data_IF_168070685261
#
_entry.id   IF_168070685261
#
_cell.length_a   1.000
_cell.length_b   1.000
_cell.length_c   1.000
_cell.angle_alpha   90.00
_cell.angle_beta   90.00
_cell.angle_gamma   90.00
#
_symmetry.space_group_name_H-M   'P 1'
#
loop_
_entity.id
_entity.type
_entity.pdbx_description
1 polymer ?
#
# COMPACT_ATOMS: atom_id res chain seq x y z
N UNK A 1 -6.17 -0.76 -21.63
CA UNK A 1 -6.47 0.55 -20.65
C UNK A 1 -5.22 1.23 -21.21
N UNK A 2 -4.14 1.65 -20.17
CA UNK A 2 -2.70 2.22 -20.54
C UNK A 2 -2.29 2.22 -21.85
N UNK A 3 -2.32 1.32 -22.73
CA UNK A 3 -1.95 1.51 -23.96
C UNK A 3 -3.04 1.79 -25.23
N UNK A 4 -4.12 1.67 -25.02
CA UNK A 4 -5.22 2.95 -25.43
C UNK A 4 -5.08 4.13 -25.38
N UNK A 5 -4.95 4.60 -23.95
CA UNK A 5 -4.88 5.45 -23.74
C UNK A 5 -3.31 6.31 -24.31
N UNK A 6 -2.22 5.85 -24.21
CA UNK A 6 -0.88 5.90 -25.45
C UNK A 6 -1.01 6.10 -26.11
N UNK A 7 -1.70 4.78 -27.39
CA UNK A 7 -2.44 5.30 -28.95
C UNK A 7 -2.97 6.57 -28.70
N UNK A 8 -4.24 6.96 -28.23
CA UNK A 8 -4.99 8.50 -28.64
C UNK A 8 -4.05 9.49 -27.87
N UNK A 9 -2.79 9.22 -27.32
CA UNK A 9 -1.89 10.21 -26.86
C UNK A 9 0.01 10.26 -27.16
N UNK A 10 0.21 10.21 -28.96
CA UNK A 10 1.05 9.71 -29.70
C UNK A 10 2.77 10.65 -28.60
N UNK A 11 3.92 9.89 -28.86
CA UNK A 11 4.84 10.40 -27.92
C UNK A 11 4.83 11.82 -29.07
N UNK A 12 4.83 12.63 -28.22
CA UNK A 12 5.62 14.07 -29.28
C UNK A 12 7.49 13.98 -28.65
N UNK A 13 8.09 15.04 -29.08
CA UNK A 13 9.38 15.48 -28.98
C UNK A 13 9.77 15.44 -27.35
N UNK A 14 8.88 15.78 -26.84
CA UNK A 14 8.83 15.96 -25.33
C UNK A 14 8.53 14.43 -24.78
N UNK A 15 8.67 13.76 -23.73
CA UNK A 15 9.02 12.55 -23.28
C UNK A 15 7.66 12.32 -22.14
N UNK A 16 6.75 13.38 -22.16
CA UNK A 16 5.79 13.31 -21.16
C UNK A 16 4.74 12.06 -20.71
N UNK A 17 4.54 11.32 -21.72
CA UNK A 17 3.54 10.61 -22.01
C UNK A 17 4.34 9.63 -21.92
N UNK A 18 5.86 9.10 -22.16
CA UNK A 18 6.81 7.93 -22.75
C UNK A 18 7.00 7.54 -20.77
N UNK A 19 6.68 8.14 -19.52
CA UNK A 19 7.00 8.47 -17.75
C UNK A 19 6.43 7.50 -17.54
N UNK A 20 4.72 7.93 -17.97
CA UNK A 20 3.87 6.84 -17.84
C UNK A 20 4.28 5.44 -18.27
N UNK A 21 4.64 5.06 -19.73
CA UNK A 21 4.55 3.83 -20.04
C UNK A 21 6.14 3.42 -19.41
N UNK A 22 7.40 4.13 -19.20
CA UNK A 22 8.15 3.62 -18.27
C UNK A 22 7.73 3.12 -16.77
N UNK A 23 7.08 3.90 -16.19
CA UNK A 23 6.40 3.58 -14.62
C UNK A 23 5.99 2.40 -14.25
N UNK A 24 4.34 1.61 -16.13
CA UNK A 24 4.01 1.01 -15.82
C UNK A 24 4.50 0.04 -15.49
N UNK A 25 5.80 -0.12 -15.67
CA UNK A 25 6.56 -1.70 -15.32
C UNK A 25 6.45 -1.92 -13.80
N UNK A 26 5.66 -0.94 -12.98
CA UNK A 26 5.97 -0.88 -11.85
C UNK A 26 4.54 -1.87 -11.61
N UNK A 27 3.54 -1.73 -12.13
CA UNK A 27 2.58 -2.31 -11.85
C UNK A 27 2.62 -3.87 -12.23
N UNK A 28 3.12 -4.41 -12.86
CA UNK A 28 3.42 -5.61 -13.68
C UNK A 28 4.32 -6.75 -12.45
N UNK A 29 5.11 -5.84 -11.55
CA UNK A 29 5.48 -6.73 -10.56
C UNK A 29 5.07 -6.41 -9.39
N UNK A 30 3.70 -6.21 -9.18
CA UNK A 30 2.51 -6.69 -7.82
C UNK A 30 1.77 -7.70 -7.79
N UNK A 31 1.78 -8.12 -6.85
CA UNK A 31 0.90 -8.95 -6.24
C UNK A 31 -0.29 -9.44 -6.50
N UNK A 32 -1.10 -7.90 -6.65
CA UNK A 32 -2.54 -7.78 -7.33
C UNK A 32 -3.53 -8.41 -6.54
N UNK A 33 -3.36 -8.60 -5.12
CA UNK A 33 -4.03 -8.99 -3.77
C UNK A 33 -5.42 -8.15 -4.05
N UNK A 34 -5.74 -7.06 -4.17
CA UNK A 34 -6.56 -6.18 -4.36
C UNK A 34 -7.58 -6.30 -5.05
N UNK A 35 -6.65 -6.70 -6.67
CA UNK A 35 -7.88 -6.86 -7.39
C UNK A 35 -8.31 -8.15 -7.69
N UNK A 36 -7.27 -9.16 -6.68
CA UNK A 36 -7.75 -10.57 -6.95
C UNK A 36 -9.07 -10.44 -5.58
N UNK A 37 -8.76 -9.74 -4.14
CA UNK A 37 -9.43 -10.22 -3.47
C UNK A 37 -11.09 -9.85 -4.05
N UNK A 38 -10.99 -8.33 -4.98
CA UNK A 38 -12.51 -7.59 -5.91
C UNK A 38 -12.83 -8.86 -6.69
N UNK A 39 -12.69 -9.38 -7.27
CA UNK A 39 -13.11 -10.96 -8.12
C UNK A 39 -13.31 -11.70 -7.59
N UNK A 40 -12.42 -12.76 -6.61
CA UNK A 40 -12.74 -13.65 -5.57
C UNK A 40 -13.87 -13.00 -5.19
N UNK A 41 -13.90 -12.55 -4.66
CA UNK A 41 -15.23 -11.79 -3.79
C UNK A 41 -16.75 -11.91 -4.38
N UNK A 42 -16.24 -11.59 -5.83
CA UNK A 42 -17.36 -11.25 -6.48
C UNK A 42 -17.77 -13.01 -6.93
N UNK A 43 -16.70 -13.77 -7.37
CA UNK A 43 -17.15 -15.02 -8.25
C UNK A 43 -17.83 -15.68 -6.83
N UNK A 44 -17.18 -15.91 -5.93
CA UNK A 44 -17.62 -16.28 -4.92
C UNK A 44 -18.86 -15.74 -4.02
N UNK A 45 -19.66 -14.47 -4.31
CA UNK A 45 -20.57 -14.51 -3.42
C UNK A 45 -22.09 -14.87 -4.76
N UNK A 46 -21.35 -14.90 -6.05
CA UNK A 46 -22.24 -14.89 -7.22
C UNK A 46 -22.52 -16.56 -7.57
N UNK A 47 -21.65 -16.63 -7.61
CA UNK A 47 -21.19 -18.33 -8.23
C UNK A 47 -20.89 -18.30 -9.96
N UNK A 48 -20.27 -16.95 -10.39
CA UNK A 48 -20.14 -17.28 -11.52
C UNK A 48 -18.90 -16.14 -11.84
N UNK A 49 -18.62 -16.92 -12.96
CA UNK A 49 -17.19 -15.91 -13.41
C UNK A 49 -17.08 -14.74 -13.51
N UNK A 50 -16.38 -13.88 -13.17
CA UNK A 50 -16.01 -12.46 -13.67
C UNK A 50 -16.14 -12.17 -15.25
N UNK A 51 -17.17 -11.81 -15.72
CA UNK A 51 -17.05 -11.26 -16.97
C UNK A 51 -16.36 -10.05 -17.44
N UNK A 52 -15.97 -9.64 -18.67
CA UNK A 52 -15.09 -8.34 -18.75
C UNK A 52 -15.81 -7.04 -18.35
N UNK A 53 -16.87 -6.90 -17.63
CA UNK A 53 -16.96 -5.58 -17.44
C UNK A 53 -16.74 -5.72 -16.09
N UNK A 54 -17.52 -6.83 -15.21
CA UNK A 54 -16.59 -7.10 -14.00
C UNK A 54 -15.22 -6.68 -14.00
N UNK A 55 -14.14 -7.45 -14.48
CA UNK A 55 -12.82 -7.55 -14.52
C UNK A 55 -12.49 -5.98 -14.75
N UNK A 56 -13.05 -5.33 -15.66
CA UNK A 56 -12.27 -4.09 -16.28
C UNK A 56 -12.55 -3.30 -15.11
N UNK A 57 -13.73 -2.71 -14.30
CA UNK A 57 -14.10 -2.32 -13.25
C UNK A 57 -13.53 -2.70 -11.98
N UNK A 58 -13.27 -3.71 -11.55
CA UNK A 58 -12.04 -3.96 -10.25
C UNK A 58 -10.76 -4.04 -10.67
N UNK A 59 -10.75 -3.51 -11.74
CA UNK A 59 -8.91 -2.53 -12.35
C UNK A 59 -8.27 -1.31 -11.33
N UNK A 60 -9.96 -0.66 -11.27
CA UNK A 60 -10.07 0.89 -10.56
C UNK A 60 -8.74 0.80 -9.22
N UNK A 61 -8.86 -0.72 -8.68
CA UNK A 61 -8.36 -0.59 -6.85
C UNK A 61 -6.85 -1.03 -7.45
N UNK A 62 -6.03 -1.01 -8.69
CA UNK A 62 -4.58 -1.76 -9.60
C UNK A 62 -4.29 0.28 -9.56
N UNK A 63 -5.39 0.80 -10.34
CA UNK A 63 -4.91 1.94 -10.82
C UNK A 63 -4.67 2.56 -9.86
N UNK A 64 -5.98 2.83 -8.70
CA UNK A 64 -5.34 3.88 -7.52
C UNK A 64 -4.34 3.57 -6.91
N UNK A 65 -4.11 1.99 -6.65
CA UNK A 65 -2.72 2.24 -5.97
C UNK A 65 -1.78 2.06 -6.41
N UNK A 66 -1.59 1.96 -7.73
CA UNK A 66 -0.08 3.08 -8.76
C UNK A 66 -0.45 4.36 -8.46
N UNK A 67 -1.03 4.98 -8.31
CA UNK A 67 -1.49 6.18 -7.90
C UNK A 67 -0.48 7.14 -6.76
N UNK A 68 -1.14 5.93 -6.09
CA UNK A 68 -0.65 6.08 -4.47
C UNK A 68 1.01 6.07 -4.25
N UNK A 69 1.16 4.82 -4.89
CA UNK A 69 2.83 4.32 -4.81
C UNK A 69 3.55 5.32 -5.33
N UNK A 70 3.11 6.17 -6.55
CA UNK A 70 3.78 7.37 -7.33
C UNK A 70 3.96 8.36 -6.31
N UNK A 71 2.92 8.69 -5.25
CA UNK A 71 2.91 9.81 -4.48
C UNK A 71 3.88 9.84 -3.32
N UNK A 72 3.16 8.55 -2.76
CA UNK A 72 4.24 7.94 -1.44
C UNK A 72 5.53 7.75 -1.95
N UNK A 73 6.31 7.58 -2.90
CA UNK A 73 7.54 7.48 -2.77
C UNK A 73 8.40 8.95 -3.32
N UNK A 74 7.70 9.83 -3.92
CA UNK A 74 8.01 11.47 -3.51
C UNK A 74 7.81 11.36 -2.10
N UNK A 75 6.94 11.74 -1.11
CA UNK A 75 7.02 11.97 0.25
C UNK A 75 7.74 11.35 0.55
N UNK A 76 8.29 9.85 0.57
CA UNK A 76 9.15 9.28 1.26
C UNK A 76 10.42 9.69 0.99
N UNK A 77 10.87 10.49 0.01
CA UNK A 77 11.93 10.53 -0.80
C UNK A 77 12.49 8.89 -1.54
N UNK A 78 11.68 8.26 -1.69
CA UNK A 78 12.21 6.64 -2.26
C UNK A 78 13.02 6.44 -3.52
N UNK A 79 14.27 6.62 -3.66
CA UNK A 79 14.64 5.94 -4.96
C UNK A 79 14.19 5.10 -5.76
N UNK A 80 14.18 3.91 -4.72
CA UNK A 80 13.83 2.62 -5.57
C UNK A 80 12.72 2.11 -4.67
N UNK A 81 11.70 1.52 -5.57
CA UNK A 81 10.52 0.30 -4.80
C UNK A 81 10.80 -0.71 -5.45
N UNK A 82 10.96 -1.87 -4.17
CA UNK A 82 11.63 -3.15 -4.74
C UNK A 82 12.41 -3.49 -5.33
N UNK A 83 12.70 -4.08 -6.36
CA UNK A 83 13.55 -4.18 -7.56
C UNK A 83 13.67 -2.55 -8.72
N UNK A 84 12.62 -2.42 -8.44
CA UNK A 84 12.80 -1.30 -9.89
C UNK A 84 12.93 0.43 -9.19
N UNK A 85 13.67 1.17 -10.10
CA UNK A 85 13.55 2.71 -9.72
C UNK A 85 12.17 3.51 -9.50
N UNK A 86 11.99 4.12 -8.37
CA UNK A 86 10.77 4.58 -7.99
C UNK A 86 10.41 5.62 -9.19
N UNK A 87 9.36 6.16 -9.58
CA UNK A 87 8.94 6.81 -10.46
C UNK A 87 9.53 8.19 -10.92
N UNK A 88 9.56 8.64 -9.76
CA UNK A 88 10.60 10.15 -9.68
C UNK A 88 11.34 9.84 -10.14
N UNK A 89 12.25 9.35 -9.71
CA UNK A 89 14.27 8.67 -10.02
C UNK A 89 14.09 7.75 -11.39
N UNK A 90 13.38 7.39 -12.34
CA UNK A 90 13.18 7.22 -13.19
C UNK A 90 13.30 8.04 -14.24
N UNK A 91 12.05 9.42 -13.88
CA UNK A 91 12.04 10.54 -14.62
C UNK A 91 12.86 11.54 -15.04
N UNK A 92 13.65 11.51 -13.90
CA UNK A 92 14.58 12.44 -13.28
C UNK A 92 15.85 11.78 -14.27
N UNK A 93 16.12 10.57 -14.78
CA UNK A 93 16.82 10.11 -15.84
C UNK A 93 16.68 10.98 -17.16
N UNK A 94 15.87 11.77 -17.60
CA UNK A 94 14.83 11.93 -18.66
C UNK A 94 15.51 13.35 -18.94
N UNK A 95 15.77 13.75 -17.67
CA UNK A 95 16.23 15.60 -17.27
C UNK A 95 17.62 15.62 -18.63
N UNK A 96 17.55 16.61 -19.80
CA UNK A 96 18.30 16.51 -20.26
C UNK A 96 19.34 17.98 -20.50
N UNK A 97 18.88 18.94 -19.26
CA UNK A 97 19.07 20.12 -19.10
C UNK A 97 20.05 19.89 -17.85
N UNK A 98 21.10 21.36 -17.76
CA UNK A 98 22.59 20.92 -16.95
C UNK A 98 21.96 21.56 -15.54
N UNK A 99 22.07 20.62 -15.09
CA UNK A 99 21.58 20.05 -13.70
C UNK A 99 22.40 21.39 -13.02
N UNK A 100 21.80 21.67 -11.62
CA UNK A 100 21.79 23.00 -10.77
C UNK A 100 21.47 22.61 -9.06
N UNK A 101 22.24 23.03 -8.19
CA UNK A 101 21.45 23.05 -7.08
C UNK A 101 20.67 24.21 -6.60
N UNK A 102 19.48 24.52 -6.42
CA UNK A 102 18.40 24.92 -5.79
C UNK A 102 18.30 25.02 -4.24
N UNK A 103 18.82 25.99 -3.47
CA UNK A 103 18.64 26.06 -2.32
C UNK A 103 17.49 26.86 -2.02
N UNK A 104 17.23 26.80 -0.65
CA UNK A 104 15.55 27.63 -1.09
C UNK A 104 14.75 26.98 -1.41
N UNK A 105 14.52 26.12 -1.50
CA UNK A 105 13.37 25.38 -2.55
C UNK A 105 13.09 24.06 -2.27
N UNK A 106 11.78 23.99 -2.45
CA UNK A 106 11.43 22.26 -2.40
C UNK A 106 12.15 21.20 -2.62
N UNK A 107 12.53 21.55 -3.95
CA UNK A 107 13.87 20.18 -4.67
C UNK A 107 14.98 21.16 -4.69
N UNK A 108 15.71 20.22 -4.55
CA UNK A 108 17.12 20.63 -4.04
C UNK A 108 17.81 20.70 -5.85
N UNK A 109 17.67 20.37 -6.89
CA UNK A 109 17.91 20.19 -7.94
C UNK A 109 17.11 20.41 -8.98
N UNK A 110 17.40 20.89 -10.11
CA UNK A 110 16.62 20.75 -11.63
C UNK A 110 16.05 19.10 -11.49
N UNK A 111 17.17 18.44 -11.79
CA UNK A 111 16.71 17.19 -12.00
C UNK A 111 16.02 16.74 -10.92
N UNK A 112 15.85 16.76 -10.11
CA UNK A 112 15.08 16.25 -9.13
C UNK A 112 13.75 16.65 -8.85
N UNK A 113 13.43 18.40 -9.58
CA UNK A 113 12.40 19.13 -9.81
C UNK A 113 11.41 18.14 -10.66
N UNK A 114 12.08 18.13 -12.09
CA UNK A 114 11.93 17.30 -13.08
C UNK A 114 11.48 16.35 -12.84
N UNK A 115 11.67 15.41 -12.20
CA UNK A 115 11.59 13.96 -11.51
C UNK A 115 10.44 13.87 -11.28
N UNK A 116 10.20 14.88 -10.03
CA UNK A 116 9.04 14.64 -9.69
C UNK A 116 7.51 15.18 -9.96
N UNK A 117 7.99 16.25 -10.74
CA UNK A 117 6.60 16.96 -11.37
C UNK A 117 5.89 15.88 -12.53
N UNK A 118 6.83 15.52 -12.90
CA UNK A 118 6.41 14.13 -13.94
C UNK A 118 6.01 13.30 -13.04
N UNK A 119 6.18 12.41 -12.01
CA UNK A 119 6.07 11.99 -11.11
C UNK A 119 4.67 11.70 -10.98
N UNK A 120 4.42 12.78 -9.99
CA UNK A 120 2.95 13.54 -9.81
C UNK A 120 1.73 14.08 -11.08
N UNK A 121 2.63 14.47 -12.26
CA UNK A 121 1.37 14.34 -13.59
C UNK A 121 1.04 12.77 -13.83
N UNK A 122 2.43 11.83 -13.44
CA UNK A 122 2.30 10.34 -14.07
C UNK A 122 0.62 9.78 -13.04
N UNK A 123 0.96 10.19 -11.56
CA UNK A 123 0.07 9.76 -10.57
C UNK A 123 -1.43 10.28 -10.79
N UNK A 124 -1.48 11.49 -11.09
CA UNK A 124 -2.80 12.00 -11.33
C UNK A 124 -3.28 11.56 -12.74
N UNK A 125 -2.74 11.23 -13.73
CA UNK A 125 -3.54 10.55 -14.94
C UNK A 125 -3.88 8.80 -14.75
N UNK A 126 -2.77 8.27 -13.73
CA UNK A 126 -3.19 7.12 -13.12
C UNK A 126 -4.56 6.69 -12.44
N UNK A 127 -4.53 8.10 -11.51
CA UNK A 127 -5.95 8.40 -10.91
C UNK A 127 -6.89 8.13 -11.79
N UNK A 128 -6.98 9.18 -13.11
CA UNK A 128 -7.91 9.48 -13.72
C UNK A 128 -8.37 8.01 -14.40
N UNK A 129 -7.24 7.15 -14.78
CA UNK A 129 -7.40 6.08 -15.22
C UNK A 129 -8.07 4.73 -14.37
N UNK A 130 -8.43 5.27 -12.86
CA UNK A 130 -9.22 4.17 -12.32
C UNK A 130 -10.18 4.95 -12.17
N UNK A 131 -10.87 6.07 -12.60
CA UNK A 131 -12.53 6.55 -12.79
C UNK A 131 -12.69 5.36 -14.37
N UNK A 132 -11.50 6.21 -14.88
CA UNK A 132 -12.41 5.26 -16.86
C UNK A 132 -12.20 4.09 -16.40
N UNK A 133 -11.52 3.43 -15.41
CA UNK A 133 -11.85 1.96 -15.13
C UNK A 133 -13.17 1.46 -14.68
N UNK A 134 -13.84 2.25 -14.33
CA UNK A 134 -15.19 1.91 -13.42
C UNK A 134 -16.36 2.28 -14.69
N UNK A 135 -16.06 3.49 -15.33
CA UNK A 135 -17.00 4.60 -16.23
C UNK A 135 -17.04 3.38 -17.49
N UNK A 136 -15.58 2.88 -18.24
CA UNK A 136 -16.03 2.87 -19.47
C UNK A 136 -16.12 0.81 -18.80
N UNK A 137 -16.77 0.58 -18.27
CA UNK A 137 -16.65 -1.13 -17.44
C UNK A 137 -18.68 -1.32 -18.51
N UNK A 138 -18.56 -1.95 -19.22
CA UNK A 138 -19.52 -2.38 -20.42
C UNK A 138 -20.57 -3.80 -19.35
N UNK A 139 -21.91 -3.27 -19.86
CA UNK A 139 -22.70 -4.09 -18.84
C UNK A 139 -23.16 -3.83 -17.11
N UNK A 140 -22.27 -3.15 -17.13
CA UNK A 140 -22.57 -2.54 -15.53
C UNK A 140 -24.10 -1.67 -15.16
N UNK A 141 -25.10 -1.91 -14.35
CA UNK A 141 -25.92 -0.98 -14.51
C UNK A 141 -25.12 0.50 -13.66
N UNK A 142 -25.84 1.53 -14.31
CA UNK A 142 -25.52 2.83 -13.82
C UNK A 142 -25.49 3.13 -12.62
N UNK A 143 -26.42 2.92 -11.67
CA UNK A 143 -26.49 2.72 -10.33
C UNK A 143 -25.26 1.64 -9.60
N UNK A 144 -24.83 1.19 -10.02
CA UNK A 144 -23.32 0.13 -9.54
C UNK A 144 -22.40 1.23 -9.98
N UNK A 145 -22.12 1.75 -11.43
CA UNK A 145 -21.03 2.47 -11.44
C UNK A 145 -21.44 3.84 -10.30
N UNK A 146 -22.37 4.28 -10.38
CA UNK A 146 -21.99 5.01 -9.09
C UNK A 146 -21.38 4.91 -7.70
N UNK A 147 -22.31 3.84 -7.16
CA UNK A 147 -21.47 3.42 -6.16
C UNK A 147 -20.10 3.29 -6.04
N UNK A 148 -19.56 2.72 -7.14
CA UNK A 148 -17.99 2.25 -7.15
C UNK A 148 -17.35 3.55 -7.07
N UNK A 149 -17.70 4.58 -8.23
CA UNK A 149 -17.13 6.06 -8.17
C UNK A 149 -17.35 6.59 -6.36
N UNK A 150 -18.27 6.67 -5.73
CA UNK A 150 -18.22 6.75 -4.67
C UNK A 150 -17.29 6.17 -3.68
N UNK A 151 -17.30 4.82 -3.70
CA UNK A 151 -16.45 4.20 -2.94
C UNK A 151 -14.79 4.31 -3.09
N UNK A 152 -14.15 5.04 -4.60
CA UNK A 152 -13.31 5.25 -4.98
C UNK A 152 -12.98 6.75 -4.68
N UNK A 153 -14.02 7.44 -4.28
CA UNK A 153 -14.01 8.69 -3.67
C UNK A 153 -13.67 9.11 -2.24
N UNK A 154 -14.38 8.07 -1.51
CA UNK A 154 -14.26 7.36 -0.01
C UNK A 154 -13.14 7.19 0.37
N UNK A 155 -12.40 5.80 -0.31
CA UNK A 155 -11.13 5.01 -0.45
C UNK A 155 -10.04 6.76 -0.22
N UNK A 156 -9.88 7.63 -1.46
CA UNK A 156 -9.47 8.48 -1.70
C UNK A 156 -9.20 9.43 -0.52
N UNK A 157 -10.18 10.37 0.10
CA UNK A 157 -10.68 10.92 1.62
C UNK A 157 -9.90 10.07 2.54
N UNK A 158 -10.23 8.92 2.57
CA UNK A 158 -9.26 8.11 3.98
C UNK A 158 -8.24 8.10 3.96
N UNK A 159 -7.68 7.55 2.59
CA UNK A 159 -6.25 7.10 2.51
C UNK A 159 -5.48 7.94 2.34
N UNK A 160 -6.08 9.76 2.17
CA UNK A 160 -5.23 10.39 2.10
C UNK A 160 -5.01 10.99 3.87
N UNK A 161 -6.59 11.40 4.19
CA UNK A 161 -5.88 11.14 6.06
C UNK A 161 -5.03 10.03 6.28
N UNK A 162 -4.54 8.89 6.01
CA UNK A 162 -3.88 7.96 6.83
C UNK A 162 -2.64 8.15 6.18
N UNK A 163 -2.16 9.18 5.04
CA UNK A 163 -1.03 9.42 4.42
C UNK A 163 -0.44 10.49 5.19
N UNK A 164 -1.34 11.51 5.46
CA UNK A 164 -1.42 12.92 6.34
C UNK A 164 -0.95 12.64 7.62
N UNK A 165 -1.39 11.12 8.49
CA UNK A 165 -1.64 11.14 9.58
C UNK A 165 0.42 10.11 9.76
N UNK A 166 0.51 10.02 8.64
CA UNK A 166 2.03 8.98 8.58
C UNK A 166 3.13 9.70 8.61
N UNK A 167 2.97 10.87 7.61
CA UNK A 167 3.76 12.49 7.68
C UNK A 167 4.19 12.47 9.15
N UNK A 168 2.92 13.08 9.68
CA UNK A 168 2.90 13.71 11.18
C UNK A 168 3.25 12.70 11.69
N UNK A 169 3.45 11.64 12.05
CA UNK A 169 4.30 10.99 12.70
C UNK A 169 5.97 10.84 12.54
N UNK A 170 6.03 11.19 11.62
CA UNK A 170 7.48 11.26 11.26
C UNK A 170 8.20 12.70 12.21
N UNK A 171 7.51 13.47 12.40
CA UNK A 171 8.09 14.55 13.88
C UNK A 171 7.50 14.66 15.22
N UNK A 172 6.89 13.15 15.24
CA UNK A 172 6.09 12.87 16.46
C UNK A 172 7.44 12.29 17.57
N UNK A 173 7.29 12.88 18.64
CA UNK A 173 8.82 12.21 19.64
C UNK A 173 7.62 10.68 19.88
N UNK A 174 6.66 10.18 20.20
CA UNK A 174 6.02 9.04 20.15
C UNK A 174 4.59 8.68 20.03
N UNK A 175 4.62 7.82 19.37
CA UNK A 175 3.05 7.14 19.00
C UNK A 175 2.76 6.21 19.79
N UNK A 176 1.54 6.61 19.83
CA UNK A 176 0.81 4.88 20.57
C UNK A 176 0.41 3.56 19.87
N UNK A 177 0.20 2.69 20.04
CA UNK A 177 -0.09 1.86 19.28
C UNK A 177 -1.83 1.82 18.57
N UNK A 178 -2.76 2.62 19.23
CA UNK A 178 -3.62 2.94 18.95
C UNK A 178 -3.66 4.04 17.98
N UNK A 179 -2.72 5.09 18.17
CA UNK A 179 -2.44 5.71 16.85
C UNK A 179 -2.31 5.11 15.23
N UNK A 180 -0.84 4.06 15.95
CA UNK A 180 -0.64 3.85 14.26
C UNK A 180 -1.60 2.87 13.96
N UNK A 181 -2.73 1.93 14.37
CA UNK A 181 -3.69 1.24 13.81
C UNK A 181 -4.52 1.98 13.03
N UNK A 182 -4.99 3.46 13.71
CA UNK A 182 -5.48 4.01 12.66
C UNK A 182 -5.03 4.57 11.51
N UNK A 183 -4.12 4.98 11.55
CA UNK A 183 -3.36 5.17 10.20
C UNK A 183 -3.08 4.09 9.63
N UNK A 184 -2.46 3.21 10.24
CA UNK A 184 -2.52 1.89 9.10
C UNK A 184 -3.76 0.83 8.76
N UNK A 185 -5.30 1.41 9.15
CA UNK A 185 -6.27 1.16 8.64
C UNK A 185 -6.94 2.13 7.98
N UNK A 186 -6.53 3.15 7.98
CA UNK A 186 -6.84 4.30 6.41
C UNK A 186 -5.38 4.25 5.82
N UNK A 187 -4.32 4.28 5.87
CA UNK A 187 -3.19 4.45 4.82
C UNK A 187 -3.68 3.03 3.62
N UNK A 188 -3.44 1.90 4.66
CA UNK A 188 -3.43 0.53 3.81
C UNK A 188 -4.82 -0.12 4.07
N UNK A 189 -5.17 -0.35 5.20
CA UNK A 189 -6.97 -0.74 5.49
C UNK A 189 -7.78 -0.12 4.49
N UNK A 190 -8.15 1.15 3.83
CA UNK A 190 -8.64 1.50 3.75
C UNK A 190 -9.16 0.71 1.87
N UNK A 191 -8.12 0.62 1.36
CA UNK A 191 -7.77 0.37 -0.12
C UNK A 191 -8.31 -1.12 -0.24
N UNK A 192 -8.14 -2.31 1.06
CA UNK A 192 -8.43 -3.28 0.66
C UNK A 192 -9.72 -3.52 1.32
N UNK A 193 -10.31 -2.83 1.99
CA UNK A 193 -11.68 -2.60 2.37
C UNK A 193 -12.70 -2.22 1.22
N UNK A 194 -11.98 -1.00 0.45
CA UNK A 194 -12.58 -0.65 -1.12
C UNK A 194 -12.77 -1.64 -1.92
N UNK A 195 -11.75 -2.86 -1.79
CA UNK A 195 -11.97 -4.21 -2.46
C UNK A 195 -13.21 -4.88 -2.71
N UNK A 196 -13.11 -5.39 -1.26
CA UNK A 196 -14.14 -5.72 -1.13
C UNK A 196 -15.31 -5.26 -1.02
N UNK A 197 -15.79 -3.99 -0.72
CA UNK A 197 -17.12 -2.97 -0.97
C UNK A 197 -17.14 -3.34 -2.56
N UNK A 198 -15.82 -3.42 -3.70
CA UNK A 198 -16.08 -3.65 -4.74
C UNK A 198 -16.72 -4.56 -5.22
N UNK A 199 -16.45 -5.71 -4.78
CA UNK A 199 -17.21 -7.06 -4.90
C UNK A 199 -18.24 -7.49 -4.82
N UNK A 200 -18.83 -6.81 -3.11
CA UNK A 200 -19.96 -6.83 -2.85
C UNK A 200 -20.94 -6.15 -3.41
N UNK A 201 -20.82 -4.73 -3.84
CA UNK A 201 -21.43 -3.93 -5.09
C UNK A 201 -21.83 -4.36 -6.43
N UNK A 202 -20.40 -4.84 -7.19
CA UNK A 202 -20.64 -5.56 -7.89
C UNK A 202 -21.78 -6.96 -8.25
N UNK A 203 -21.49 -7.50 -7.16
CA UNK A 203 -22.65 -9.39 -6.70
C UNK A 203 -23.99 -8.86 -6.15
N UNK A 204 -24.10 -7.53 -5.88
CA UNK A 204 -25.30 -7.09 -5.21
C UNK A 204 -25.81 -7.38 -4.23
N UNK A 205 -24.49 -7.75 -3.35
CA UNK A 205 -24.53 -9.08 -1.85
C UNK A 205 -25.01 -8.00 -0.97
N UNK A 206 -25.63 -9.00 -0.13
CA UNK A 206 -26.61 -8.49 1.37
C UNK A 206 -25.83 -7.95 2.11
N UNK A 207 -26.38 -6.70 2.77
CA UNK A 207 -25.51 -6.45 4.16
C UNK A 207 -24.75 -7.25 4.78
N UNK A 208 -25.04 -8.04 5.22
CA UNK A 208 -24.32 -9.31 6.37
C UNK A 208 -23.07 -9.91 5.27
N UNK A 209 -23.03 -10.09 3.92
CA UNK A 209 -22.07 -10.62 3.43
C UNK A 209 -20.84 -9.14 3.04
N UNK A 210 -21.30 -8.76 2.69
CA UNK A 210 -20.91 -7.25 2.41
C UNK A 210 -20.01 -6.51 3.62
N UNK A 211 -20.31 -6.40 5.00
CA UNK A 211 -20.08 -6.04 6.22
C UNK A 211 -18.75 -7.55 6.74
N UNK A 212 -19.17 -8.71 6.18
CA UNK A 212 -18.27 -9.49 6.60
C UNK A 212 -16.70 -9.66 5.82
N UNK A 213 -17.21 -9.61 4.13
CA UNK A 213 -15.94 -9.12 3.18
C UNK A 213 -15.07 -8.38 3.94
N UNK A 214 -15.76 -6.95 4.28
CA UNK A 214 -15.20 -5.77 4.80
C UNK A 214 -14.30 -6.33 5.76
N UNK A 215 -14.88 -6.64 6.96
CA UNK A 215 -14.18 -6.92 8.28
C UNK A 215 -13.14 -7.92 7.73
N UNK A 216 -13.10 -8.82 6.51
CA UNK A 216 -11.74 -9.80 6.43
C UNK A 216 -10.76 -9.12 6.01
N UNK A 217 -11.18 -8.10 4.73
CA UNK A 217 -10.36 -7.32 4.13
C UNK A 217 -9.29 -6.44 5.11
N UNK A 218 -10.10 -5.71 6.38
CA UNK A 218 -9.70 -5.08 6.94
C UNK A 218 -8.65 -5.77 8.07
N UNK A 219 -8.91 -6.71 8.71
CA UNK A 219 -8.16 -7.31 9.33
C UNK A 219 -7.22 -8.50 8.56
N UNK A 220 -7.54 -8.82 7.34
CA UNK A 220 -6.19 -9.05 6.17
C UNK A 220 -5.36 -7.97 6.47
N UNK A 221 -5.23 -6.66 5.76
CA UNK A 221 -5.05 -5.84 5.26
C UNK A 221 -3.69 -4.91 6.85
N UNK A 222 -4.49 -5.33 8.39
CA UNK A 222 -3.52 -4.75 9.32
C UNK A 222 -2.53 -6.11 9.58
N UNK A 223 -3.09 -7.28 9.52
CA UNK A 223 -1.93 -8.39 9.51
C UNK A 223 -0.69 -8.33 8.18
N UNK A 224 -1.04 -8.03 6.81
CA UNK A 224 -0.25 -7.28 6.07
C UNK A 224 0.76 -6.32 6.27
N UNK A 225 0.07 -5.38 7.08
CA UNK A 225 0.85 -4.24 7.20
C UNK A 225 2.03 -4.15 8.43
N UNK A 226 1.52 -5.00 9.55
CA UNK A 226 1.94 -5.10 10.61
C UNK A 226 3.25 -6.35 10.52
N UNK A 227 3.35 -7.16 9.09
CA UNK A 227 4.06 -7.99 8.69
C UNK A 227 5.29 -7.35 7.77
N UNK A 228 4.50 -6.10 6.87
CA UNK A 228 5.47 -5.60 6.16
C UNK A 228 6.46 -4.36 7.09
N UNK A 229 6.18 -4.35 7.98
CA UNK A 229 6.79 -3.51 9.39
C UNK A 229 8.03 -4.40 9.38
N UNK A 230 7.66 -5.47 10.04
CA UNK A 230 8.88 -6.00 10.55
C UNK A 230 9.83 -6.59 9.45
N UNK A 231 9.55 -6.72 7.86
CA UNK A 231 10.09 -6.82 7.07
C UNK A 231 11.06 -5.87 6.54
N UNK A 232 9.91 -4.74 6.59
CA UNK A 232 10.88 -3.22 6.78
C UNK A 232 12.23 -2.63 7.58
N UNK A 233 11.71 -3.48 9.01
CA UNK A 233 13.03 -3.18 10.34
C UNK A 233 13.70 -4.23 10.23
N UNK A 234 13.91 -5.33 9.30
CA UNK A 234 14.86 -6.54 9.07
C UNK A 234 15.03 -7.21 10.36
N UNK A 235 13.59 -7.26 11.63
CA UNK A 235 13.79 -8.04 12.45
C UNK A 235 13.40 -9.50 12.29
N UNK A 236 12.97 -9.75 11.27
CA UNK A 236 13.10 -10.40 10.48
C UNK A 236 13.92 -10.70 9.31
N UNK A 237 14.28 -12.12 8.97
CA UNK A 237 14.66 -12.05 7.44
C UNK A 237 13.36 -12.35 6.61
N UNK A 238 13.52 -12.06 5.13
CA UNK A 238 13.07 -12.20 4.24
C UNK A 238 13.85 -12.98 2.69
N UNK A 239 13.45 -13.80 2.36
CA UNK A 239 13.98 -14.59 1.55
C UNK A 239 14.21 -13.73 0.39
N UNK A 240 13.03 -12.64 0.46
CA UNK A 240 13.05 -11.90 -1.28
C UNK A 240 13.70 -10.75 -1.22
N UNK A 241 14.56 -9.76 -1.10
CA UNK A 241 15.11 -9.19 -1.52
C UNK A 241 14.73 -7.81 -1.07
N UNK A 242 14.48 -6.85 -0.27
CA UNK A 242 14.15 -5.66 0.16
C UNK A 242 15.28 -5.52 1.13
N UNK A 243 15.87 -3.88 1.06
CA UNK A 243 16.91 -3.20 2.05
C UNK A 243 16.04 -3.60 3.48
N UNK A 244 16.98 -4.24 4.09
CA UNK A 244 16.63 -4.90 5.14
C UNK A 244 16.53 -3.88 6.76
N UNK A 245 16.60 -2.70 6.19
CA UNK A 245 16.86 -1.73 7.49
C UNK A 245 16.18 -0.64 7.01
N UNK A 246 15.72 -0.29 5.79
CA UNK A 246 15.05 1.06 5.53
C UNK A 246 14.12 1.97 6.51
N UNK A 247 13.47 0.80 7.02
CA UNK A 247 12.52 1.86 8.12
C UNK A 247 13.44 2.54 9.42
N UNK A 248 14.40 1.63 9.88
CA UNK A 248 14.95 2.31 10.98
C UNK A 248 15.94 3.50 10.58
N UNK A 249 16.91 3.18 9.16
CA UNK A 249 17.26 4.75 8.87
C UNK A 249 16.39 5.57 8.41
N UNK A 250 15.35 5.36 8.08
CA UNK A 250 14.05 6.17 7.82
C UNK A 250 13.62 6.85 9.14
N UNK A 251 13.69 6.18 10.32
CA UNK A 251 13.00 6.57 11.24
C UNK A 251 11.30 6.41 11.22
N UNK A 252 10.76 5.59 10.55
CA UNK A 252 9.41 5.10 10.23
C UNK A 252 8.57 4.88 11.74
N UNK A 253 8.20 5.55 11.75
CA UNK A 253 6.99 5.41 12.90
C UNK A 253 5.72 4.26 13.26
N UNK A 254 6.45 3.03 12.80
CA UNK A 254 5.89 1.71 12.98
C UNK A 254 5.29 1.21 14.49
N UNK A 255 4.40 -0.11 14.07
CA UNK A 255 3.96 -0.44 15.50
C UNK A 255 5.18 -1.26 16.16
N UNK A 256 5.98 -1.71 15.89
CA UNK A 256 7.12 -1.98 16.55
C UNK A 256 7.91 -0.92 17.33
N UNK A 257 7.86 0.62 16.29
CA UNK A 257 8.49 1.74 16.83
C UNK A 257 7.33 1.83 18.54
N UNK A 258 6.13 2.04 17.82
CA UNK A 258 5.28 2.58 19.54
C UNK A 258 5.48 1.49 20.63
N UNK A 259 5.31 0.21 20.14
CA UNK A 259 5.89 -0.89 21.17
C UNK A 259 7.06 -1.03 22.22
N UNK A 260 8.13 -0.61 21.16
CA UNK A 260 9.44 -0.12 21.54
C UNK A 260 9.37 0.99 22.66
N UNK A 261 8.76 1.85 22.35
CA UNK A 261 9.10 3.49 23.27
C UNK A 261 8.41 2.96 24.16
N UNK A 262 7.07 2.27 24.57
CA UNK A 262 6.53 2.09 25.54
C UNK A 262 7.33 1.18 26.53
N UNK A 263 7.40 0.11 25.97
CA UNK A 263 8.05 -1.27 27.02
C UNK A 263 9.14 -1.55 27.24
N UNK A 264 10.33 -0.70 26.64
CA UNK A 264 11.34 -0.57 26.70
C UNK A 264 11.85 0.15 28.12
N UNK A 265 12.86 -0.79 29.20
CA UNK A 265 13.28 -0.30 30.17
C UNK A 265 14.08 1.33 29.68
N UNK A 266 14.19 2.25 30.19
CA UNK A 266 14.68 3.24 30.14
C UNK A 266 16.06 3.56 29.82
N UNK A 267 16.76 2.76 29.96
CA UNK A 267 18.27 2.50 29.34
C UNK A 267 17.62 2.50 27.83
N UNK A 268 17.40 1.03 27.63
CA UNK A 268 17.28 0.44 26.65
C UNK A 268 16.20 1.62 25.71
N UNK A 269 15.39 2.15 26.04
CA UNK A 269 14.69 3.16 25.61
C UNK A 269 15.44 4.24 24.88
N UNK A 270 16.49 5.01 25.70
CA UNK A 270 17.08 5.89 25.42
C UNK A 270 17.97 5.42 24.46
N UNK A 271 18.89 4.64 24.47
CA UNK A 271 19.35 3.69 23.75
C UNK A 271 18.87 3.71 22.33
N UNK A 272 17.62 3.23 22.02
CA UNK A 272 16.89 3.10 21.34
C UNK A 272 16.73 4.73 20.25
N UNK A 273 15.89 5.52 20.97
CA UNK A 273 15.73 6.94 20.91
C UNK A 273 17.14 7.45 20.15
N UNK A 274 18.34 7.13 20.37
CA UNK A 274 19.77 7.98 19.98
C UNK A 274 20.20 7.35 18.67
N UNK A 275 19.76 5.70 18.63
CA UNK A 275 20.00 5.07 17.12
C UNK A 275 19.31 5.09 15.83
N UNK A 276 17.78 5.58 16.73
CA UNK A 276 16.74 5.44 15.36
C UNK A 276 16.64 6.35 14.88
N UNK A 277 16.40 6.36 13.63
CA UNK A 277 15.79 7.23 12.66
C UNK A 277 17.12 8.49 11.97
N UNK A 278 18.39 8.17 11.92
CA UNK A 278 19.69 8.78 11.69
C UNK A 278 19.75 8.95 10.49
N UNK A 279 18.48 8.44 9.56
CA UNK A 279 18.93 8.41 8.01
C UNK A 279 20.27 8.20 7.71
N UNK A 280 20.85 8.80 6.81
CA UNK A 280 22.38 8.37 6.09
C UNK A 280 23.58 8.47 7.23
N UNK A 281 23.09 8.88 8.32
CA UNK A 281 23.86 8.60 9.48
C UNK A 281 24.24 7.42 10.39
N UNK A 282 22.95 6.64 9.84
CA UNK A 282 22.62 5.25 10.64
C UNK A 282 24.06 4.11 10.31
N UNK A 283 24.66 3.86 11.28
CA UNK A 283 25.77 3.03 11.30
C UNK A 283 25.06 1.39 11.15
N UNK A 284 25.72 0.65 11.05
CA UNK A 284 25.73 -1.02 11.23
C UNK A 284 25.42 -1.66 12.62
N UNK A 285 26.04 -0.42 13.83
CA UNK A 285 25.94 -0.77 15.14
C UNK A 285 24.85 -0.47 15.57
N UNK A 286 24.45 0.97 15.48
CA UNK A 286 22.87 1.55 15.20
C UNK A 286 21.77 0.23 15.21
N UNK A 287 21.85 0.36 13.67
CA UNK A 287 20.94 -0.91 13.08
C UNK A 287 20.97 -2.37 14.27
N UNK A 288 22.04 -2.44 14.22
CA UNK A 288 21.68 -4.07 14.95
C UNK A 288 21.55 -3.86 16.85
N UNK A 289 21.42 -2.49 16.91
CA UNK A 289 21.22 -2.42 18.53
C UNK A 289 19.70 -1.99 18.52
N UNK A 290 18.98 -0.90 17.46
CA UNK A 290 17.72 -1.19 17.48
C UNK A 290 16.88 -2.19 17.05
N UNK A 291 17.86 -3.36 16.48
CA UNK A 291 16.68 -4.42 16.11
C UNK A 291 16.90 -5.49 17.35
N UNK A 292 17.92 -5.59 17.52
CA UNK A 292 18.09 -6.05 19.46
C UNK A 292 16.94 -5.81 20.40
N UNK A 293 16.57 -4.62 20.47
CA UNK A 293 15.55 -3.55 21.14
C UNK A 293 14.46 -4.07 20.78
N UNK A 294 13.87 -3.75 19.50
CA UNK A 294 13.07 -4.07 18.93
C UNK A 294 12.46 -5.95 18.88
N UNK A 295 13.18 -7.02 19.17
CA UNK A 295 13.32 -8.30 19.39
C UNK A 295 12.72 -8.51 20.86
N UNK A 296 13.81 -8.19 21.60
CA UNK A 296 13.34 -8.01 22.88
C UNK A 296 11.94 -7.65 23.76
N UNK A 297 11.61 -6.10 23.10
CA UNK A 297 10.38 -5.86 23.49
C UNK A 297 9.40 -5.46 22.78
N UNK A 298 9.23 -5.76 21.39
CA UNK A 298 7.57 -5.45 20.67
C UNK A 298 7.66 -6.90 19.83
N UNK A 299 8.78 -7.95 19.21
CA UNK A 299 8.41 -8.43 18.46
C UNK A 299 7.19 -9.56 18.64
N UNK A 300 7.12 -9.91 19.98
CA UNK A 300 6.39 -10.78 20.32
C UNK A 300 4.74 -10.42 20.39
N UNK A 301 4.22 -8.90 20.74
CA UNK A 301 3.19 -8.36 20.67
C UNK A 301 3.12 -8.26 19.30
N UNK A 302 3.86 -7.64 18.25
CA UNK A 302 3.57 -7.58 17.29
C UNK A 302 3.05 -8.70 16.54
N UNK A 303 3.79 -9.64 16.27
CA UNK A 303 3.45 -11.37 16.16
C UNK A 303 2.05 -11.75 16.77
N UNK A 304 1.58 -11.36 18.13
CA UNK A 304 0.30 -11.80 18.35
C UNK A 304 -0.85 -11.16 17.71
N UNK A 305 -0.37 -9.57 17.25
CA UNK A 305 -1.27 -9.18 16.84
C UNK A 305 -1.72 -9.28 15.42
N UNK A 306 -0.70 -9.72 14.45
CA UNK A 306 -1.17 -10.88 13.47
C UNK A 306 -2.05 -11.83 13.68
N UNK A 307 -1.26 -12.88 14.18
CA UNK A 307 -2.19 -13.80 14.56
C UNK A 307 -3.46 -13.33 15.06
N UNK A 308 -3.67 -12.21 15.81
CA UNK A 308 -5.45 -11.89 16.38
C UNK A 308 -5.82 -11.58 14.42
N UNK A 309 -5.16 -10.76 14.40
CA UNK A 309 -6.19 -9.96 13.24
C UNK A 309 -6.27 -11.19 11.84
N UNK A 310 -5.23 -12.18 11.97
CA UNK A 310 -5.52 -13.54 10.81
C UNK A 310 -6.83 -14.14 11.26
N UNK A 311 -6.36 -14.50 12.60
CA UNK A 311 -7.93 -15.04 13.14
C UNK A 311 -9.21 -14.62 12.79
N UNK A 312 -9.72 -13.14 13.28
CA UNK A 312 -10.53 -12.30 13.00
C UNK A 312 -10.87 -12.29 11.43
N UNK A 313 -9.93 -12.44 10.84
CA UNK A 313 -10.16 -12.28 8.89
C UNK A 313 -10.77 -14.00 9.12
N UNK A 314 -10.47 -14.90 9.29
CA UNK A 314 -10.91 -15.84 9.14
C UNK A 314 -12.03 -16.61 9.64
N UNK A 315 -12.48 -15.83 11.01
CA UNK A 315 -13.68 -15.82 11.19
C UNK A 315 -14.48 -15.27 10.44
N UNK A 316 -14.19 -13.97 10.10
CA UNK A 316 -15.48 -13.49 9.21
C UNK A 316 -15.30 -14.17 7.78
N UNK A 317 -14.86 -14.91 7.09
CA UNK A 317 -15.19 -15.48 6.07
C UNK A 317 -16.03 -16.80 6.73
N UNK A 318 -16.26 -17.07 7.79
CA UNK A 318 -17.26 -18.04 7.80
C UNK A 318 -18.70 -17.65 7.55
N UNK A 319 -18.54 -16.40 8.04
CA UNK A 319 -20.06 -15.37 8.31
C UNK A 319 -20.72 -15.25 6.55
N UNK A 320 -20.09 -15.39 5.68
CA UNK A 320 -20.00 -14.99 4.56
C UNK A 320 -20.71 -16.11 3.41
N UNK A 321 -21.94 -15.80 2.83
CA UNK A 321 -22.48 -17.06 2.05
C UNK A 321 -22.06 -17.30 0.63
N UNK A 322 -21.08 -17.89 0.60
CA UNK A 322 -20.66 -17.90 -0.60
C UNK A 322 -21.26 -19.15 -1.28
N UNK A 323 -21.56 -19.07 -2.29
CA UNK A 323 -22.20 -20.30 -3.52
C UNK A 323 -21.14 -21.27 -3.75
N UNK A 324 -19.94 -21.18 -3.70
CA UNK A 324 -18.54 -22.08 -3.67
C UNK A 324 -17.45 -22.09 -2.61
N UNK A 325 -17.18 -23.32 -2.25
CA UNK A 325 -16.03 -23.15 -1.15
C UNK A 325 -14.70 -22.84 -1.61
N UNK A 326 -14.78 -22.62 -3.37
CA UNK A 326 -13.04 -22.55 -3.96
C UNK A 326 -13.06 -20.89 -3.54
N UNK A 327 -13.34 -20.08 -3.07
CA UNK A 327 -13.30 -18.58 -2.79
C UNK A 327 -12.73 -18.63 -1.42
N UNK A 328 -13.70 -18.93 -0.90
CA UNK A 328 -13.44 -19.27 1.04
C UNK A 328 -12.30 -20.03 1.18
N UNK A 329 -11.39 -21.31 0.19
CA UNK A 329 -10.54 -21.93 0.54
C UNK A 329 -9.26 -20.78 -0.03
N UNK A 330 -9.33 -20.25 -1.33
CA UNK A 330 -8.56 -19.32 -1.53
C UNK A 330 -8.22 -18.20 -0.89
N UNK A 331 -9.34 -17.56 -0.15
CA UNK A 331 -8.77 -16.75 0.89
C UNK A 331 -8.12 -16.69 1.82
N UNK A 332 -8.68 -18.01 2.43
CA UNK A 332 -7.83 -18.60 3.58
C UNK A 332 -6.78 -18.84 3.48
N UNK A 333 -6.61 -19.39 2.36
CA UNK A 333 -5.03 -19.43 1.85
C UNK A 333 -3.98 -18.14 2.08
N UNK A 334 -4.71 -16.93 1.35
CA UNK A 334 -4.35 -15.81 1.34
C UNK A 334 -3.91 -15.16 2.29
N UNK A 335 -5.11 -15.30 3.74
CA UNK A 335 -4.75 -15.11 4.76
C UNK A 335 -3.66 -15.61 5.76
N UNK A 336 -3.51 -17.59 5.76
CA UNK A 336 -2.63 -18.27 6.33
C UNK A 336 -1.22 -18.20 5.87
N UNK A 337 -0.92 -17.47 4.27
CA UNK A 337 0.17 -17.07 3.90
C UNK A 337 0.65 -16.05 4.38
N UNK A 338 0.16 -15.11 4.81
CA UNK A 338 1.01 -13.89 5.91
C UNK A 338 1.52 -14.42 7.09
N UNK A 339 0.73 -15.44 7.94
CA UNK A 339 1.49 -16.04 9.02
C UNK A 339 2.37 -17.13 8.96
N UNK A 340 2.61 -17.69 7.76
CA UNK A 340 3.58 -18.50 7.44
C UNK A 340 4.90 -18.15 7.02
N UNK A 341 5.03 -16.83 6.21
CA UNK A 341 6.09 -16.16 6.22
C UNK A 341 7.15 -16.19 7.48
N UNK A 342 6.85 -16.55 9.03
CA UNK A 342 7.81 -15.51 9.41
C UNK A 342 8.26 -16.99 10.14
N UNK A 343 8.39 -17.91 9.66
CA UNK A 343 8.66 -19.70 9.77
C UNK A 343 10.49 -19.42 9.46
#
# INVERSE_FOLDING_TARGET
MLDAYLAEHPESRFPSTRTLRLNAKTLSAGKRYRYALAVAGYEGLTGEPAGPGVARAATWLEWYHLYTLFLDDIMDEDVRRRTFPSAWSTNSRLYRGKDASRPGVVFRTRRTRYGASQAILDALRVRSLAERAIEGAEGLDPAVRERLLGELTEVDLVLSDGQGLDIDFETARAITESEYEVMSERKTGRLYVGAAATAATLAAASESDRSALETFARHFALAFQDRDDLLGSGVVTSQIGGSASGDIAQGKRTRLYAIAIERSPPKARAAFVRAYGRGPRSTPRDVALVRRILREHALDVVNARIESNLRAALSALDAIRFRDDRTRDLLSRLARAQGSRLR
#
